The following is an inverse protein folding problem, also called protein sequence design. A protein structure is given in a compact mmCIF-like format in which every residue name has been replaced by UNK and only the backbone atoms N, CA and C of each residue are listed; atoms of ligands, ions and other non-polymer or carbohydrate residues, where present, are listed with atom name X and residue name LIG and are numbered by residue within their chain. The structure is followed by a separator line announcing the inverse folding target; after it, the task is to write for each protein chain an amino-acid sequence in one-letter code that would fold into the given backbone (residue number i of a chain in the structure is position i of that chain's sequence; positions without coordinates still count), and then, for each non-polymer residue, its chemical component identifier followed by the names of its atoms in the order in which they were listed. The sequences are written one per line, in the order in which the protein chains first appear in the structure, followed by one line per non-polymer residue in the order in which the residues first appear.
data_IF_956659589370
#
_entry.id   IF_956659589370
#
_cell.length_a   1.000
_cell.length_b   1.000
_cell.length_c   1.000
_cell.angle_alpha   90.00
_cell.angle_beta   90.00
_cell.angle_gamma   90.00
#
_symmetry.space_group_name_H-M   'P 1'
#
loop_
_entity.id
_entity.type
_entity.pdbx_description
1 polymer ?
#
# COMPACT_ATOMS: atom_id res chain seq x y z
N UNK A 1 10.40 8.76 -7.75
CA UNK A 1 8.63 9.05 -7.56
C UNK A 1 7.81 8.19 -7.80
N UNK A 2 7.34 8.57 -9.40
CA UNK A 2 6.35 7.86 -10.22
C UNK A 2 6.82 6.22 -10.05
N UNK A 3 7.86 5.88 -10.18
CA UNK A 3 7.91 4.43 -10.00
C UNK A 3 8.01 4.00 -8.36
N UNK A 4 7.83 4.46 -7.02
CA UNK A 4 7.50 4.48 -6.43
C UNK A 4 6.03 4.01 -6.25
N UNK A 5 5.35 4.89 -7.03
CA UNK A 5 4.17 5.26 -6.14
C UNK A 5 3.17 4.08 -7.26
N UNK A 6 4.01 3.49 -8.28
CA UNK A 6 3.27 2.05 -9.00
C UNK A 6 3.90 1.29 -8.24
N UNK A 7 4.74 1.28 -7.71
CA UNK A 7 5.50 -0.63 -6.91
C UNK A 7 4.38 -0.07 -5.38
N UNK A 8 3.92 1.08 -4.92
CA UNK A 8 2.85 1.03 -4.06
C UNK A 8 1.45 0.54 -4.47
N UNK A 9 1.29 1.27 -5.27
CA UNK A 9 -0.04 0.84 -6.08
C UNK A 9 -0.22 -0.85 -6.30
N UNK A 10 1.02 -1.43 -5.98
CA UNK A 10 0.77 -2.85 -6.88
C UNK A 10 0.68 -3.71 -5.07
N UNK A 11 1.77 -3.05 -4.56
CA UNK A 11 1.88 -3.45 -2.99
C UNK A 11 0.56 -3.56 -2.35
N UNK A 12 -0.82 -2.98 -2.80
CA UNK A 12 -1.83 -2.96 -2.06
C UNK A 12 -3.10 -3.52 -2.81
N UNK A 13 -2.67 -3.50 -3.99
CA UNK A 13 -3.67 -4.19 -5.37
C UNK A 13 -4.62 -3.21 -5.88
N UNK A 14 -4.35 -2.08 -6.42
CA UNK A 14 -5.46 -1.04 -6.41
C UNK A 14 -3.77 -0.68 -7.82
N UNK A 15 -2.93 -1.01 -8.75
CA UNK A 15 -3.03 -0.68 -9.65
C UNK A 15 -3.18 -0.89 -10.94
N UNK A 16 -4.16 -1.29 -10.96
CA UNK A 16 -4.85 -1.99 -12.16
C UNK A 16 -6.32 -0.43 -11.88
N UNK A 17 -6.35 0.09 -10.69
CA UNK A 17 -7.70 0.85 -10.52
C UNK A 17 -6.36 2.08 -10.29
N UNK A 18 -5.75 2.60 -10.54
CA UNK A 18 -4.88 3.77 -10.95
C UNK A 18 -5.13 5.21 -11.19
N UNK A 19 -6.46 4.76 -12.18
CA UNK A 19 -7.09 5.97 -13.12
C UNK A 19 -8.39 5.86 -12.48
N UNK A 20 -8.84 5.16 -11.56
CA UNK A 20 -10.17 5.11 -11.03
C UNK A 20 -10.65 5.93 -10.01
N UNK A 21 -11.90 6.75 -10.12
CA UNK A 21 -12.19 7.58 -9.22
C UNK A 21 -11.84 7.35 -7.93
N UNK A 22 -11.44 8.01 -6.54
CA UNK A 22 -11.81 7.68 -5.39
C UNK A 22 -13.11 7.09 -5.04
N UNK A 23 -13.85 7.46 -5.26
CA UNK A 23 -15.07 7.93 -4.92
C UNK A 23 -15.85 5.82 -4.79
N UNK A 24 -15.55 5.57 -6.31
CA UNK A 24 -15.99 4.34 -6.72
C UNK A 24 -15.11 3.23 -5.71
N UNK A 25 -14.13 3.20 -4.87
CA UNK A 25 -13.63 2.30 -4.63
C UNK A 25 -14.17 1.58 -3.60
N UNK A 26 -14.46 0.36 -2.95
CA UNK A 26 -14.68 0.37 -2.16
C UNK A 26 -14.21 0.69 -0.55
N UNK A 27 -14.80 0.17 0.71
CA UNK A 27 -14.10 0.55 1.83
C UNK A 27 -12.92 0.13 2.14
N UNK A 28 -12.57 -1.16 2.19
CA UNK A 28 -11.28 -1.90 2.28
C UNK A 28 -10.43 -1.47 1.07
N UNK A 29 -10.61 -0.94 -0.50
CA UNK A 29 -9.88 -0.35 -1.18
C UNK A 29 -9.32 1.15 -0.70
N UNK A 30 -10.44 1.81 -0.27
CA UNK A 30 -9.94 3.11 0.28
C UNK A 30 -8.85 3.12 2.07
N UNK A 31 -9.06 2.21 2.44
CA UNK A 31 -7.87 2.34 3.48
C UNK A 31 -6.70 1.67 2.66
N UNK A 32 -6.83 0.59 1.77
CA UNK A 32 -5.13 0.48 1.36
C UNK A 32 -4.72 0.88 0.80
N UNK A 33 -5.49 2.02 -0.04
CA UNK A 33 -5.10 3.54 -0.68
C UNK A 33 -4.44 4.70 0.53
N UNK A 34 -5.06 4.59 1.80
CA UNK A 34 -4.62 5.39 2.74
C UNK A 34 -3.22 4.57 3.46
N UNK A 35 -3.08 3.36 3.57
CA UNK A 35 -2.06 2.66 3.41
C UNK A 35 -0.48 3.03 2.43
N UNK A 36 -1.03 3.06 1.35
CA UNK A 36 -0.17 3.33 0.19
C UNK A 36 0.61 4.78 0.39
N UNK A 37 -0.47 5.60 0.84
CA UNK A 37 -0.38 7.10 1.05
C UNK A 37 0.67 7.17 1.82
N UNK A 38 0.39 6.80 3.07
CA UNK A 38 1.29 6.61 4.27
C UNK A 38 2.79 6.28 4.45
N UNK A 39 2.69 5.30 2.95
CA UNK A 39 4.24 5.25 2.65
C UNK A 39 5.01 5.37 1.84
N UNK A 40 4.25 6.88 0.70
CA UNK A 40 4.93 7.32 -0.18
C UNK A 40 5.59 8.45 -0.06
N UNK A 41 5.95 8.45 1.55
CA UNK A 41 7.20 8.89 1.89
C UNK A 41 8.12 8.51 2.40
N UNK A 42 8.52 7.14 2.68
CA UNK A 42 8.96 6.35 3.11
C UNK A 42 9.22 6.64 4.30
N UNK A 43 8.26 6.40 5.65
CA UNK A 43 8.49 6.54 6.73
C UNK A 43 9.48 6.13 7.62
N UNK A 44 9.94 6.63 8.73
CA UNK A 44 10.96 5.84 9.71
C UNK A 44 10.17 4.55 10.42
N UNK A 45 8.73 5.16 10.59
CA UNK A 45 7.88 4.32 11.77
C UNK A 45 6.62 4.95 11.09
N UNK A 46 5.17 3.50 10.92
CA UNK A 46 4.30 3.72 10.47
C UNK A 46 3.66 3.02 11.80
N UNK A 47 2.63 4.08 12.53
CA UNK A 47 1.56 3.10 13.64
C UNK A 47 0.46 2.89 12.53
N UNK A 48 -0.23 2.04 12.79
CA UNK A 48 -1.60 1.32 12.25
C UNK A 48 -2.78 0.99 13.35
N UNK A 49 -3.77 1.77 13.80
CA UNK A 49 -4.12 1.05 14.52
C UNK A 49 -5.42 0.13 13.87
N UNK A 50 -5.73 -0.82 14.09
CA UNK A 50 -6.37 -1.63 13.36
C UNK A 50 -6.08 -2.44 12.21
N UNK A 51 -5.08 -2.61 12.09
CA UNK A 51 -4.35 -3.38 10.70
C UNK A 51 -5.20 -4.51 10.01
N UNK A 52 -5.93 -4.82 10.61
CA UNK A 52 -6.75 -6.43 10.20
C UNK A 52 -7.59 -6.16 8.92
N UNK A 53 -7.48 -5.46 8.22
CA UNK A 53 -8.44 -5.00 6.89
C UNK A 53 -8.01 -5.18 5.64
N UNK A 54 -6.21 -4.80 5.79
CA UNK A 54 -5.22 -4.85 4.50
C UNK A 54 -4.99 -6.85 4.81
N UNK A 55 -5.50 -7.31 3.80
CA UNK A 55 -5.26 -8.96 3.40
C UNK A 55 -3.75 -9.37 3.83
N UNK A 56 -3.58 -10.58 4.87
CA UNK A 56 -2.26 -10.78 5.10
C UNK A 56 -1.17 -10.83 4.34
N UNK A 57 -0.32 -9.53 5.18
CA UNK A 57 1.03 -9.11 4.50
C UNK A 57 2.28 -10.93 4.50
N UNK A 58 1.46 -12.06 4.22
CA UNK A 58 2.28 -13.61 4.21
C UNK A 58 2.68 -13.73 3.07
N UNK A 59 2.83 -12.83 2.06
CA UNK A 59 3.36 -12.87 0.76
C UNK A 59 4.54 -12.54 0.44
N UNK A 60 5.26 -10.91 1.45
CA UNK A 60 6.44 -10.33 1.55
C UNK A 60 7.74 -11.08 2.06
N UNK A 61 7.22 -12.41 2.30
CA UNK A 61 8.43 -13.48 3.06
C UNK A 61 9.27 -13.59 1.20
N UNK A 62 9.65 -13.16 0.21
CA UNK A 62 10.57 -13.94 -0.33
C UNK A 62 11.51 -12.35 -1.64
N UNK A 63 12.45 -12.27 -0.51
CA UNK A 63 13.80 -12.34 -2.02
C UNK A 63 13.12 -10.51 -3.10
N UNK A 64 13.22 -9.96 -2.47
CA UNK A 64 13.34 -8.33 -3.20
C UNK A 64 13.10 -7.03 -1.95
N UNK A 65 12.48 -6.90 -1.09
CA UNK A 65 11.99 -5.63 -0.30
C UNK A 65 12.91 -5.33 1.10
N UNK A 66 14.20 -5.98 0.92
CA UNK A 66 14.97 -5.27 2.84
C UNK A 66 15.23 -3.97 2.63
N UNK A 67 14.63 -3.02 1.00
CA UNK A 67 14.81 -1.34 1.43
C UNK A 67 13.52 -1.11 1.68
N UNK A 68 12.59 -1.41 2.25
CA UNK A 68 11.06 -0.93 2.65
C UNK A 68 10.90 -0.60 4.40
N UNK A 69 11.54 -1.78 4.66
CA UNK A 69 11.72 -1.51 6.51
C UNK A 69 13.20 -1.15 7.02
N UNK A 70 13.65 0.16 6.83
CA UNK A 70 14.50 0.37 7.26
C UNK A 70 14.51 1.70 7.52
#
# INVERSE_FOLDING_TARGET
MLKFAWELLEFVELKEKAKVNIRSLSGGMKRRLVLARALINNPDLLILDEPTTAYPLSFYTNTQTDNFIK
#
